data_IF_054909528314
#
_entry.id   IF_054909528314
#
_cell.length_a   1.000
_cell.length_b   1.000
_cell.length_c   1.000
_cell.angle_alpha   90.00
_cell.angle_beta   90.00
_cell.angle_gamma   90.00
#
_symmetry.space_group_name_H-M   'P 1'
#
loop_
_entity.id
_entity.type
_entity.pdbx_description
1 polymer ?
#
# COMPACT_ATOMS: atom_id res chain seq x y z
N UNK A 1 29.55 12.76 -4.87
CA UNK A 1 29.95 13.81 -4.10
C UNK A 1 30.50 15.19 -4.16
N UNK A 2 30.45 15.58 -5.65
CA UNK A 2 31.39 16.58 -6.11
C UNK A 2 30.91 17.90 -4.73
N UNK A 3 29.93 18.36 -4.79
CA UNK A 3 30.08 19.14 -3.71
C UNK A 3 29.21 19.21 -2.00
N UNK A 4 29.36 17.94 -1.90
CA UNK A 4 29.09 17.23 -0.46
C UNK A 4 29.12 18.27 0.52
N UNK A 5 28.57 18.86 1.89
CA UNK A 5 28.86 20.06 2.30
C UNK A 5 29.04 21.09 2.46
N UNK A 6 28.90 21.39 0.96
CA UNK A 6 29.46 23.16 0.73
C UNK A 6 28.20 23.57 1.54
N UNK A 7 28.54 24.29 2.91
CA UNK A 7 27.57 24.71 3.90
C UNK A 7 27.12 26.18 3.84
N UNK A 8 28.04 26.70 2.72
CA UNK A 8 27.47 28.24 2.48
C UNK A 8 26.85 28.28 1.15
N UNK A 9 26.75 27.49 0.50
CA UNK A 9 25.93 27.20 -0.76
C UNK A 9 24.61 27.43 -0.61
N UNK A 10 24.13 28.41 -1.12
CA UNK A 10 22.81 28.79 -1.36
C UNK A 10 21.88 28.72 -2.14
N UNK A 11 22.34 28.68 -3.51
CA UNK A 11 21.66 28.61 -4.85
C UNK A 11 22.48 27.86 -5.80
N UNK A 12 21.95 27.07 -6.52
CA UNK A 12 22.27 26.22 -7.23
C UNK A 12 21.37 26.12 -8.91
N UNK A 13 22.11 26.38 -9.73
CA UNK A 13 21.53 26.44 -11.22
C UNK A 13 22.12 25.15 -12.06
N UNK A 14 21.59 24.74 -13.30
CA UNK A 14 22.47 23.64 -13.70
C UNK A 14 22.44 24.26 -15.22
N UNK A 15 23.33 24.15 -15.92
CA UNK A 15 23.29 23.85 -17.30
C UNK A 15 22.53 22.81 -18.37
N UNK A 16 22.14 22.78 -19.56
CA UNK A 16 21.01 22.27 -20.00
C UNK A 16 21.93 20.80 -20.54
N UNK A 17 23.02 20.60 -20.43
CA UNK A 17 24.04 20.01 -20.67
C UNK A 17 24.41 18.35 -19.32
N UNK A 18 23.35 18.76 -17.87
CA UNK A 18 23.64 17.81 -17.07
C UNK A 18 22.43 16.99 -17.37
N UNK A 19 22.77 15.99 -16.95
CA UNK A 19 21.90 14.87 -17.66
C UNK A 19 21.80 13.83 -15.97
N UNK A 20 22.80 14.04 -14.99
CA UNK A 20 22.99 13.03 -13.99
C UNK A 20 23.15 13.95 -12.56
N UNK A 21 22.68 13.56 -11.69
CA UNK A 21 22.96 14.23 -10.53
C UNK A 21 23.31 12.72 -9.76
N UNK A 22 24.81 12.96 -9.57
CA UNK A 22 25.51 11.89 -8.82
C UNK A 22 25.25 11.32 -6.74
N UNK A 23 25.59 10.12 -6.89
CA UNK A 23 25.48 10.21 -5.24
C UNK A 23 26.07 11.34 -4.44
N UNK A 24 25.01 11.53 -3.53
CA UNK A 24 25.06 12.65 -2.44
C UNK A 24 26.10 13.89 -2.81
N UNK A 25 25.52 13.91 -4.15
CA UNK A 25 26.11 15.33 -5.19
C UNK A 25 26.27 16.58 -4.04
N UNK A 26 25.22 17.04 -3.81
CA UNK A 26 25.06 18.23 -2.89
C UNK A 26 24.49 17.65 -1.20
N UNK A 27 24.67 16.58 -0.65
CA UNK A 27 24.62 16.31 0.49
C UNK A 27 24.93 17.31 1.85
N UNK A 28 24.33 17.70 2.10
CA UNK A 28 24.96 18.46 3.64
C UNK A 28 25.08 20.36 3.13
N UNK A 29 24.39 20.28 2.21
CA UNK A 29 24.68 21.73 1.94
C UNK A 29 23.83 22.46 2.82
N UNK A 30 23.36 22.49 4.03
CA UNK A 30 22.99 23.19 4.95
C UNK A 30 22.18 24.56 4.62
N UNK A 31 22.90 25.44 3.60
CA UNK A 31 22.25 27.36 3.52
C UNK A 31 21.78 26.73 2.24
N UNK A 32 21.49 25.57 1.35
CA UNK A 32 20.99 25.64 0.11
C UNK A 32 19.43 25.82 0.36
N UNK A 33 18.96 26.85 -0.18
CA UNK A 33 17.17 27.33 0.00
C UNK A 33 16.91 27.37 -1.37
N UNK A 34 17.39 27.45 -3.03
CA UNK A 34 16.93 27.10 -4.16
C UNK A 34 17.74 25.93 -4.78
N UNK A 35 16.90 25.00 -5.92
CA UNK A 35 17.59 24.56 -6.24
C UNK A 35 16.74 24.86 -7.70
N UNK A 36 17.56 25.11 -8.44
CA UNK A 36 16.75 24.89 -10.17
C UNK A 36 17.46 24.04 -10.97
N UNK A 37 16.47 22.83 -11.07
CA UNK A 37 16.74 21.65 -12.24
C UNK A 37 16.18 21.95 -13.54
N UNK A 38 17.38 21.63 -14.47
CA UNK A 38 16.77 21.90 -15.98
C UNK A 38 16.14 20.29 -16.33
N UNK A 39 15.17 20.30 -16.98
CA UNK A 39 14.48 19.36 -17.63
C UNK A 39 15.54 18.32 -18.35
N UNK A 40 17.26 18.85 -18.76
CA UNK A 40 17.14 17.90 -19.34
C UNK A 40 18.24 16.26 -18.23
N UNK A 41 17.91 16.71 -16.71
CA UNK A 41 18.49 15.83 -15.62
C UNK A 41 17.33 14.76 -15.82
N UNK A 42 17.91 13.33 -16.18
CA UNK A 42 16.56 12.21 -16.31
C UNK A 42 17.32 11.45 -15.19
N UNK A 43 18.49 11.98 -14.22
CA UNK A 43 18.64 10.83 -12.92
C UNK A 43 19.37 11.66 -11.40
N UNK A 44 18.47 11.40 -10.59
CA UNK A 44 19.09 11.70 -9.55
C UNK A 44 19.24 10.93 -8.77
N UNK A 45 20.30 10.81 -8.17
CA UNK A 45 21.09 9.43 -7.41
C UNK A 45 20.90 9.45 -5.67
N UNK A 46 20.78 8.59 -4.80
CA UNK A 46 20.73 8.55 -3.67
C UNK A 46 21.63 9.46 -2.84
N UNK A 47 20.78 9.77 -1.66
CA UNK A 47 21.29 10.74 -0.68
C UNK A 47 21.48 12.85 -1.67
N UNK A 48 21.35 12.50 -2.72
CA UNK A 48 21.61 13.71 -3.66
C UNK A 48 21.51 15.31 -3.23
N UNK A 49 20.08 15.48 -1.89
CA UNK A 49 20.11 16.59 -1.38
C UNK A 49 20.14 16.29 -0.16
N UNK A 50 20.26 15.28 0.49
CA UNK A 50 19.93 14.84 1.71
C UNK A 50 20.99 16.21 2.44
N UNK A 51 20.35 16.21 3.96
CA UNK A 51 20.19 17.09 4.99
C UNK A 51 20.78 18.89 4.23
N UNK A 52 20.48 18.57 3.28
CA UNK A 52 19.67 20.35 3.09
C UNK A 52 19.04 20.88 3.65
N UNK A 53 19.57 21.41 5.23
CA UNK A 53 17.96 21.68 5.97
C UNK A 53 17.49 22.75 6.07
N UNK A 54 17.51 23.76 4.90
CA UNK A 54 17.33 25.22 4.68
C UNK A 54 16.15 24.76 3.11
N UNK A 55 16.78 23.63 2.87
CA UNK A 55 15.60 23.71 1.57
C UNK A 55 13.99 22.85 1.52
N UNK A 56 13.41 24.23 1.07
CA UNK A 56 11.82 24.55 1.65
C UNK A 56 10.93 23.69 0.19
N UNK A 57 11.81 24.10 -1.03
CA UNK A 57 11.13 23.48 -2.25
C UNK A 57 11.99 22.89 -3.07
N UNK A 58 11.81 21.84 -4.10
CA UNK A 58 12.16 21.78 -5.12
C UNK A 58 11.03 21.27 -6.14
N UNK A 59 11.72 21.79 -7.82
CA UNK A 59 10.68 21.14 -8.36
C UNK A 59 11.82 20.20 -9.58
N UNK A 60 11.15 18.77 -9.60
CA UNK A 60 11.66 18.08 -10.54
C UNK A 60 11.58 17.94 -12.17
N UNK A 61 12.82 17.87 -12.39
CA UNK A 61 12.68 17.76 -13.93
C UNK A 61 11.53 16.94 -14.80
N UNK A 62 10.56 17.44 -15.69
CA UNK A 62 9.59 17.02 -16.38
C UNK A 62 10.02 15.43 -17.24
N UNK A 63 11.77 15.49 -17.48
CA UNK A 63 11.99 14.42 -18.07
C UNK A 63 12.71 13.45 -16.73
N UNK A 64 12.60 13.41 -16.24
CA UNK A 64 13.29 12.29 -15.15
C UNK A 64 12.70 10.95 -14.97
N UNK A 65 13.43 9.99 -15.05
CA UNK A 65 13.35 8.82 -15.05
C UNK A 65 13.64 8.17 -13.63
N UNK A 66 14.50 8.54 -13.10
CA UNK A 66 15.06 7.86 -12.08
C UNK A 66 15.66 8.57 -10.90
N UNK A 67 15.00 8.12 -9.26
CA UNK A 67 14.91 8.81 -7.96
C UNK A 67 15.99 7.81 -7.23
N UNK A 68 17.10 8.54 -6.84
CA UNK A 68 17.84 7.61 -5.51
C UNK A 68 16.63 7.53 -4.47
N UNK A 69 17.19 6.40 -3.43
CA UNK A 69 16.73 6.23 -2.19
C UNK A 69 17.10 8.14 -1.32
N UNK A 70 16.16 8.11 -0.37
CA UNK A 70 16.67 9.27 0.43
C UNK A 70 17.19 10.66 -0.01
N UNK A 71 16.78 10.95 -1.06
CA UNK A 71 17.05 12.11 -1.94
C UNK A 71 16.87 13.34 -1.50
N UNK A 72 16.05 13.65 -0.37
CA UNK A 72 15.77 15.02 0.01
C UNK A 72 15.52 14.31 1.58
N UNK A 73 16.25 13.70 2.15
CA UNK A 73 16.34 13.32 3.84
C UNK A 73 16.57 14.54 4.28
N UNK A 74 16.53 14.81 5.54
CA UNK A 74 16.17 15.76 6.34
C UNK A 74 16.22 17.13 5.72
N UNK A 75 15.54 17.40 5.09
CA UNK A 75 15.06 18.90 4.19
C UNK A 75 13.77 19.45 5.09
N UNK A 76 13.99 20.42 4.83
CA UNK A 76 12.11 21.06 4.97
C UNK A 76 11.01 21.20 3.92
N UNK A 77 11.42 19.86 2.89
CA UNK A 77 10.14 19.84 1.66
C UNK A 77 9.11 19.71 2.46
N UNK A 78 7.66 20.16 1.92
CA UNK A 78 6.10 19.62 2.90
C UNK A 78 5.50 19.22 1.68
N UNK A 79 5.51 19.64 0.57
CA UNK A 79 5.09 18.90 -0.47
C UNK A 79 5.84 18.87 -1.74
N UNK A 80 5.82 18.04 -2.59
CA UNK A 80 6.96 17.77 -3.61
C UNK A 80 5.60 16.80 -4.63
N UNK A 81 5.91 17.56 -5.75
CA UNK A 81 5.49 16.80 -7.38
C UNK A 81 6.30 15.94 -7.86
N UNK A 82 5.68 14.72 -8.13
CA UNK A 82 6.64 13.66 -9.30
C UNK A 82 6.03 13.51 -10.62
N UNK A 83 6.85 13.90 -11.04
CA UNK A 83 6.65 13.74 -12.71
C UNK A 83 6.58 12.72 -13.44
N UNK A 84 5.47 12.36 -14.49
CA UNK A 84 4.99 11.28 -14.82
C UNK A 84 6.05 10.32 -15.66
N UNK A 85 6.99 10.89 -15.93
CA UNK A 85 7.97 10.22 -16.73
C UNK A 85 8.86 9.37 -15.75
N UNK A 86 8.61 9.42 -14.68
CA UNK A 86 9.62 8.81 -13.53
C UNK A 86 9.08 6.63 -13.65
N UNK A 87 10.32 6.52 -13.47
CA UNK A 87 9.69 4.92 -14.25
C UNK A 87 10.48 3.83 -13.04
N UNK A 88 11.53 4.90 -12.18
CA UNK A 88 12.47 4.01 -11.41
C UNK A 88 12.93 4.60 -10.34
N UNK A 89 12.69 3.70 -8.96
CA UNK A 89 12.77 4.17 -7.46
C UNK A 89 14.21 3.03 -6.77
N UNK A 90 15.09 3.75 -6.68
CA UNK A 90 16.04 2.44 -6.12
C UNK A 90 15.67 2.88 -4.66
N UNK A 91 16.11 1.52 -3.83
CA UNK A 91 16.22 1.49 -2.32
C UNK A 91 17.24 1.66 -1.59
N UNK A 92 17.75 1.50 -0.50
CA UNK A 92 18.37 1.78 0.44
C UNK A 92 18.01 0.78 1.69
N UNK A 93 19.18 1.16 2.87
CA UNK A 93 19.00 0.60 4.07
C UNK A 93 19.53 -1.08 4.66
N UNK A 94 19.52 -1.63 5.39
CA UNK A 94 20.03 -2.47 6.07
C UNK A 94 19.55 -3.70 5.11
N UNK A 95 20.51 -5.24 4.48
CA UNK A 95 19.78 -6.17 4.08
C UNK A 95 18.22 -6.60 4.30
N UNK A 96 18.39 -6.36 5.94
CA UNK A 96 16.88 -6.97 6.06
C UNK A 96 15.75 -6.07 5.33
N UNK A 97 14.30 -6.74 4.85
CA UNK A 97 13.79 -6.49 4.22
C UNK A 97 12.37 -5.45 4.54
N UNK A 98 12.86 -5.02 5.71
CA UNK A 98 11.65 -4.72 6.89
C UNK A 98 13.04 -3.29 6.84
N UNK A 99 14.06 -2.61 6.81
CA UNK A 99 14.68 -1.74 7.28
C UNK A 99 15.32 -0.79 5.84
N UNK A 100 14.97 -1.57 4.72
CA UNK A 100 14.66 -0.73 3.13
C UNK A 100 13.70 0.57 2.84
N UNK A 101 13.97 1.31 2.55
CA UNK A 101 13.38 2.96 2.21
C UNK A 101 13.77 3.24 0.90
N UNK A 102 12.73 4.10 0.14
CA UNK A 102 12.92 4.41 -1.20
C UNK A 102 13.64 5.81 -1.18
N UNK A 103 12.73 6.49 -2.42
CA UNK A 103 13.33 7.95 -2.58
C UNK A 103 12.94 8.90 -1.54
N UNK A 104 11.64 8.78 -1.00
CA UNK A 104 11.21 9.66 0.03
C UNK A 104 11.77 9.23 1.57
N UNK A 105 12.45 8.29 1.95
CA UNK A 105 12.92 7.89 2.85
C UNK A 105 13.67 9.61 3.57
N UNK A 106 13.51 9.46 5.22
CA UNK A 106 14.36 10.49 5.82
C UNK A 106 13.56 11.69 5.12
N UNK A 107 12.82 12.24 4.21
CA UNK A 107 12.00 13.11 4.10
C UNK A 107 10.46 13.77 5.75
N UNK A 108 11.34 13.66 6.46
CA UNK A 108 10.13 13.92 7.83
C UNK A 108 9.40 15.18 8.09
N UNK A 109 9.49 15.94 7.08
CA UNK A 109 8.78 17.23 6.82
C UNK A 109 7.52 16.90 5.75
N UNK A 110 7.59 16.27 4.69
CA UNK A 110 6.57 15.56 3.86
C UNK A 110 5.29 15.22 4.21
N UNK A 111 4.44 16.29 4.02
CA UNK A 111 2.89 15.90 4.49
C UNK A 111 2.39 15.65 3.15
N UNK A 112 2.60 15.88 1.80
CA UNK A 112 1.91 15.76 0.57
C UNK A 112 2.53 15.51 -0.47
N UNK A 113 1.89 14.45 -0.99
CA UNK A 113 2.70 14.11 -2.39
C UNK A 113 1.84 14.15 -3.61
N UNK A 114 2.00 14.30 -4.82
CA UNK A 114 1.06 14.71 -5.93
C UNK A 114 2.21 14.12 -7.57
N UNK A 115 0.89 13.54 -7.86
CA UNK A 115 1.75 12.87 -8.91
C UNK A 115 1.15 13.26 -10.65
N UNK A 116 2.01 13.83 -11.04
CA UNK A 116 1.54 14.54 -12.33
C UNK A 116 0.51 13.75 -13.15
N UNK A 117 -0.56 14.05 -13.76
CA UNK A 117 -0.90 13.58 -14.68
C UNK A 117 -0.42 12.90 -15.81
N UNK A 118 -0.66 11.79 -16.48
CA UNK A 118 -0.03 11.18 -17.46
C UNK A 118 0.77 9.64 -17.16
N UNK A 119 0.81 9.72 -15.47
CA UNK A 119 1.12 8.84 -15.13
C UNK A 119 0.44 7.56 -15.07
N UNK A 120 1.22 6.34 -15.71
CA UNK A 120 0.11 5.35 -15.25
C UNK A 120 0.41 4.10 -14.72
N UNK A 121 2.11 4.38 -14.15
CA UNK A 121 2.16 3.41 -13.04
C UNK A 121 2.70 4.14 -12.24
N UNK A 122 2.62 4.09 -10.53
CA UNK A 122 3.36 4.59 -9.55
C UNK A 122 4.51 3.63 -9.62
N UNK A 123 5.69 4.28 -9.76
CA UNK A 123 7.20 3.29 -9.33
C UNK A 123 7.23 2.63 -8.05
N UNK A 124 7.85 1.29 -8.06
CA UNK A 124 7.50 0.74 -6.67
C UNK A 124 9.13 1.38 -6.01
N UNK A 125 8.70 1.15 -4.90
CA UNK A 125 9.12 1.87 -3.50
C UNK A 125 9.14 3.19 -3.54
N UNK A 126 8.16 3.99 -4.10
CA UNK A 126 8.49 5.89 -4.37
C UNK A 126 8.57 6.45 -2.85
N UNK A 127 7.30 5.76 -1.88
CA UNK A 127 7.45 6.12 -0.73
C UNK A 127 7.83 5.46 0.02
N UNK A 128 8.24 4.32 0.10
CA UNK A 128 8.61 3.46 1.02
C UNK A 128 9.69 4.23 2.18
N UNK A 129 9.17 4.13 3.57
CA UNK A 129 9.96 4.20 4.64
C UNK A 129 10.09 2.82 5.41
N UNK A 130 11.06 3.15 6.22
CA UNK A 130 11.29 1.92 7.77
C UNK A 130 10.39 2.24 8.38
N UNK A 131 9.92 1.25 9.03
CA UNK A 131 9.13 0.73 10.20
C UNK A 131 9.03 1.74 11.45
N UNK A 132 10.20 2.41 11.44
CA UNK A 132 10.70 3.47 12.18
C UNK A 132 10.79 4.53 12.39
N UNK A 133 10.81 5.11 11.07
CA UNK A 133 11.30 6.45 10.33
C UNK A 133 10.18 6.91 9.41
N UNK A 134 9.34 6.64 9.65
CA UNK A 134 8.14 7.48 8.50
C UNK A 134 7.98 8.18 8.19
N UNK A 135 7.76 9.07 7.05
CA UNK A 135 7.29 10.36 6.20
C UNK A 135 6.07 10.77 7.08
N UNK A 136 6.29 11.80 6.96
CA UNK A 136 4.71 12.61 7.72
C UNK A 136 3.74 12.56 6.46
N UNK A 137 3.53 11.94 5.31
CA UNK A 137 2.00 12.01 4.37
C UNK A 137 1.35 11.82 4.77
N UNK A 138 0.20 12.63 4.86
CA UNK A 138 -0.83 12.94 5.16
C UNK A 138 -2.31 12.55 4.20
N UNK A 139 -1.19 13.09 2.64
CA UNK A 139 -2.26 12.43 1.65
C UNK A 139 -1.35 12.83 0.63
N UNK A 140 -2.07 11.81 -0.25
CA UNK A 140 -1.80 11.41 -1.54
C UNK A 140 -3.15 12.02 -2.67
N UNK A 141 -2.38 12.24 -4.06
CA UNK A 141 -3.03 12.63 -4.95
C UNK A 141 -2.57 11.92 -6.22
N UNK A 142 -3.72 10.93 -6.33
CA UNK A 142 -3.48 9.72 -7.59
C UNK A 142 -3.77 10.44 -9.07
N UNK A 143 -3.34 10.83 -9.72
CA UNK A 143 -4.46 10.98 -11.09
C UNK A 143 -4.84 9.99 -11.68
N UNK A 144 -6.16 10.58 -12.64
CA UNK A 144 -6.41 9.64 -13.22
C UNK A 144 -6.38 8.60 -14.75
N UNK A 145 -4.90 8.94 -14.52
CA UNK A 145 -4.15 7.89 -15.69
C UNK A 145 -3.33 6.91 -14.99
N UNK A 146 -3.68 6.72 -13.71
CA UNK A 146 -2.88 5.57 -13.10
C UNK A 146 -3.74 4.28 -12.96
N UNK A 147 -3.51 3.50 -13.34
CA UNK A 147 -3.44 1.88 -13.14
C UNK A 147 -3.42 1.23 -12.65
N UNK A 148 -1.35 1.43 -12.12
CA UNK A 148 -1.02 0.18 -11.49
C UNK A 148 -0.59 0.90 -10.50
N UNK A 149 -0.64 0.18 -8.96
CA UNK A 149 0.40 0.97 -7.82
C UNK A 149 1.18 0.01 -7.83
N UNK A 150 2.69 0.62 -7.44
CA UNK A 150 3.75 -0.53 -8.02
C UNK A 150 4.38 -0.88 -6.26
N UNK A 151 4.64 -2.10 -6.51
CA UNK A 151 5.18 -2.73 -5.27
C UNK A 151 6.00 -1.77 -4.42
N UNK A 152 5.42 -1.85 -2.75
CA UNK A 152 5.85 -1.37 -1.45
C UNK A 152 6.19 0.63 -2.08
N UNK A 153 5.13 0.85 -2.54
CA UNK A 153 4.92 2.03 -3.39
C UNK A 153 4.69 3.03 -2.13
N UNK A 154 3.87 2.84 -0.82
CA UNK A 154 3.53 3.51 -0.13
C UNK A 154 3.90 2.44 1.34
N UNK A 155 4.92 1.86 1.22
CA UNK A 155 4.77 1.03 2.78
C UNK A 155 5.21 1.89 3.59
N UNK A 156 4.65 1.54 5.02
CA UNK A 156 5.00 2.08 6.16
C UNK A 156 4.97 3.51 6.36
N UNK A 157 4.10 4.03 5.67
CA UNK A 157 3.52 5.35 5.41
C UNK A 157 2.55 5.77 6.81
N UNK A 158 3.01 5.64 7.71
CA UNK A 158 2.16 5.63 9.26
C UNK A 158 1.31 6.88 9.27
N UNK A 159 1.33 8.08 8.99
CA UNK A 159 0.21 8.52 9.21
C UNK A 159 -0.84 9.09 8.06
N UNK A 160 -0.35 8.66 7.50
CA UNK A 160 -1.64 8.49 6.15
C UNK A 160 -2.98 7.91 6.63
N UNK A 161 -4.02 9.01 6.31
CA UNK A 161 -5.13 8.40 7.13
C UNK A 161 -6.48 7.89 5.95
N UNK A 162 -6.31 8.68 5.03
CA UNK A 162 -7.19 8.18 3.92
C UNK A 162 -6.73 8.37 2.63
N UNK A 163 -7.14 7.44 1.61
CA UNK A 163 -6.82 6.96 0.27
C UNK A 163 -8.11 7.19 -0.61
N UNK A 164 -7.92 7.61 -1.92
CA UNK A 164 -8.61 7.34 -2.73
C UNK A 164 -8.07 7.35 -4.00
N UNK A 165 -8.65 6.07 -4.55
CA UNK A 165 -8.32 5.77 -6.00
C UNK A 165 -9.06 6.14 -7.02
N UNK A 166 -8.73 6.55 -8.32
CA UNK A 166 -9.39 6.80 -9.27
C UNK A 166 -10.17 5.54 -10.02
N UNK A 167 -10.81 5.73 -10.41
CA UNK A 167 -11.44 4.29 -11.25
C UNK A 167 -10.39 3.83 -12.57
N UNK A 168 -9.39 4.14 -13.07
CA UNK A 168 -8.40 3.73 -13.51
C UNK A 168 -7.73 2.82 -13.48
N UNK A 169 -7.59 2.64 -11.63
CA UNK A 169 -6.70 1.68 -10.73
C UNK A 169 -7.22 0.03 -10.65
N UNK A 170 -6.69 -0.82 -11.54
CA UNK A 170 -7.27 -2.21 -11.72
C UNK A 170 -6.52 -3.23 -10.65
N UNK A 171 -5.02 -2.69 -10.42
CA UNK A 171 -4.24 -3.37 -9.70
C UNK A 171 -3.63 -2.49 -8.65
N UNK A 172 -3.80 -3.52 -7.53
CA UNK A 172 -2.67 -2.85 -6.39
C UNK A 172 -1.79 -3.81 -5.93
N UNK A 173 -0.81 -3.48 -6.10
CA UNK A 173 0.43 -4.55 -6.42
C UNK A 173 1.23 -4.87 -4.83
N UNK A 174 2.14 -5.99 -4.26
CA UNK A 174 2.51 -6.47 -3.67
C UNK A 174 3.27 -5.76 -2.59
N UNK A 175 2.47 -5.88 -1.05
CA UNK A 175 2.89 -4.30 -0.18
C UNK A 175 2.76 -2.63 0.09
N UNK A 176 2.11 -2.88 -1.47
CA UNK A 176 1.70 -0.93 -1.62
C UNK A 176 1.55 -0.15 -0.39
N UNK A 177 0.83 -0.73 0.33
CA UNK A 177 0.02 0.11 1.43
C UNK A 177 0.70 -0.85 3.04
N UNK A 178 1.35 -1.97 3.06
CA UNK A 178 1.62 -2.74 4.38
C UNK A 178 2.27 -1.66 5.51
N UNK A 179 1.33 -1.73 6.41
CA UNK A 179 1.92 -0.87 7.65
C UNK A 179 1.79 0.48 7.86
N UNK A 180 0.82 1.06 7.18
CA UNK A 180 0.30 2.13 6.88
C UNK A 180 -1.52 2.47 7.79
N UNK A 181 -0.88 2.21 9.54
CA UNK A 181 -1.08 2.64 10.72
C UNK A 181 -2.22 3.33 10.97
N UNK A 182 -2.44 3.88 10.31
CA UNK A 182 -3.41 5.12 10.48
C UNK A 182 -4.59 5.49 9.23
N UNK A 183 -4.60 4.39 8.14
CA UNK A 183 -5.22 4.51 6.95
C UNK A 183 -6.66 3.99 7.95
N UNK A 184 -7.76 4.82 8.05
CA UNK A 184 -8.88 4.82 8.26
C UNK A 184 -9.89 4.18 7.45
N UNK A 185 -10.19 4.94 6.29
CA UNK A 185 -10.84 4.75 4.92
C UNK A 185 -10.04 4.40 3.89
N UNK A 186 -10.87 3.87 2.27
CA UNK A 186 -10.26 3.93 1.04
C UNK A 186 -11.74 4.00 0.38
N UNK A 187 -11.43 4.79 -0.58
CA UNK A 187 -12.05 4.61 -1.57
C UNK A 187 -11.77 3.97 -2.59
N UNK A 188 -12.13 3.04 -2.93
CA UNK A 188 -12.01 1.45 -4.05
C UNK A 188 -12.25 2.82 -5.37
N UNK A 189 -11.14 1.98 -6.73
CA UNK A 189 -11.69 1.99 -8.09
C UNK A 189 -12.66 1.51 -8.29
N UNK A 190 -13.69 1.87 -9.21
CA UNK A 190 -14.79 0.59 -9.34
C UNK A 190 -14.18 -0.47 -9.98
N UNK A 191 -13.19 0.01 -11.06
CA UNK A 191 -12.43 -1.18 -11.40
C UNK A 191 -11.34 -1.97 -11.32
N UNK A 192 -11.58 -2.13 -10.15
CA UNK A 192 -10.23 -2.61 -9.64
C UNK A 192 -10.39 -4.00 -9.31
N UNK A 193 -9.67 -4.96 -9.87
CA UNK A 193 -9.38 -6.16 -9.87
C UNK A 193 -9.03 -7.11 -9.13
N UNK A 194 -7.43 -6.46 -8.83
CA UNK A 194 -6.64 -7.20 -7.69
C UNK A 194 -5.83 -6.60 -6.73
N UNK A 195 -6.19 -6.70 -5.37
CA UNK A 195 -5.22 -6.80 -3.95
C UNK A 195 -4.34 -7.98 -3.66
N UNK A 196 -2.82 -7.30 -4.10
CA UNK A 196 -2.03 -8.33 -4.45
C UNK A 196 -1.56 -8.72 -2.77
N UNK A 197 -0.49 -9.34 -3.09
CA UNK A 197 0.40 -9.83 -1.37
C UNK A 197 0.68 -8.45 -0.53
N UNK A 198 0.28 -8.76 0.86
CA UNK A 198 0.28 -8.08 2.14
C UNK A 198 -0.12 -6.48 1.49
N UNK A 199 -0.89 -6.42 0.65
CA UNK A 199 -1.00 -4.72 -0.10
C UNK A 199 -1.50 -4.00 1.21
N UNK A 200 -2.19 -4.32 1.83
CA UNK A 200 -3.00 -3.58 2.93
C UNK A 200 -2.54 -4.35 4.69
N UNK A 201 -1.33 -5.44 4.90
CA UNK A 201 -1.42 -5.98 5.67
C UNK A 201 -0.52 -4.56 7.18
N UNK A 202 -1.47 -5.08 8.09
CA UNK A 202 -1.06 -4.12 9.42
C UNK A 202 -1.68 -2.65 8.79
N UNK A 203 -2.31 -2.58 8.39
CA UNK A 203 -2.98 -1.12 8.60
C UNK A 203 -4.57 -1.46 9.46
N UNK A 204 -3.78 -1.40 10.76
CA UNK A 204 -4.20 -1.45 11.79
C UNK A 204 -6.14 -0.68 12.45
N UNK A 205 -6.04 0.86 11.98
CA UNK A 205 -7.00 1.40 12.20
C UNK A 205 -7.56 1.51 10.91
N UNK A 206 -7.47 0.80 10.05
CA UNK A 206 -8.86 0.59 9.18
C UNK A 206 -10.17 -0.20 9.05
N UNK A 207 -10.84 0.75 9.41
CA UNK A 207 -12.50 -0.04 10.04
C UNK A 207 -13.04 -0.58 8.90
N UNK A 208 -13.70 -0.74 7.79
CA UNK A 208 -14.93 -1.08 7.02
C UNK A 208 -14.13 -1.19 5.73
N UNK A 209 -14.82 -2.43 5.05
CA UNK A 209 -14.30 -2.10 3.47
C UNK A 209 -15.50 -2.86 3.11
N UNK A 210 -15.95 -1.94 1.77
CA UNK A 210 -16.67 -2.53 0.82
C UNK A 210 -15.85 -2.72 -0.75
N UNK A 211 -15.43 -3.94 -1.12
CA UNK A 211 -15.47 -4.13 -2.10
C UNK A 211 -16.03 -4.09 -3.15
N UNK A 212 -15.76 -3.10 -4.51
CA UNK A 212 -16.34 -3.44 -6.00
C UNK A 212 -16.07 -4.24 -6.35
N UNK A 213 -17.05 -4.80 -7.65
CA UNK A 213 -17.89 -5.60 -7.92
C UNK A 213 -16.87 -6.22 -9.15
N UNK A 214 -15.79 -5.78 -9.69
CA UNK A 214 -14.97 -6.07 -10.38
C UNK A 214 -13.62 -6.58 -9.61
N UNK A 215 -13.33 -6.65 -8.11
CA UNK A 215 -12.30 -7.40 -7.52
C UNK A 215 -12.78 -8.49 -7.86
N UNK A 216 -11.66 -9.79 -8.27
CA UNK A 216 -11.43 -10.73 -8.08
C UNK A 216 -10.23 -11.64 -7.61
N UNK A 217 -9.21 -10.83 -7.01
CA UNK A 217 -8.34 -10.98 -6.22
C UNK A 217 -7.98 -10.59 -4.91
N UNK A 218 -8.71 -11.10 -3.98
CA UNK A 218 -7.49 -10.72 -2.52
C UNK A 218 -6.49 -11.85 -1.97
N UNK A 219 -5.20 -11.02 -2.08
CA UNK A 219 -4.01 -11.72 -2.39
C UNK A 219 -3.82 -12.45 -0.93
N UNK A 220 -2.50 -13.42 -0.96
CA UNK A 220 -2.12 -13.86 0.13
C UNK A 220 -1.70 -12.48 1.60
N UNK A 221 -2.38 -12.87 3.02
CA UNK A 221 -1.85 -11.55 3.67
C UNK A 221 -2.38 -10.34 3.80
N UNK A 222 -3.31 -10.06 2.37
CA UNK A 222 -3.47 -8.61 1.98
C UNK A 222 -4.25 -7.70 3.17
N UNK A 223 -4.87 -7.91 4.02
CA UNK A 223 -5.25 -7.47 4.69
C UNK A 223 -5.31 -8.20 6.26
N UNK A 224 -4.03 -8.72 6.53
CA UNK A 224 -4.11 -9.80 7.87
C UNK A 224 -3.38 -8.32 9.02
N UNK A 225 -3.69 -8.70 9.91
CA UNK A 225 -3.10 -7.92 11.58
C UNK A 225 -4.51 -6.52 11.11
N UNK A 226 -5.34 -6.25 10.33
CA UNK A 226 -6.10 -5.38 9.81
C UNK A 226 -7.00 -5.40 11.70
N UNK A 227 -6.40 -4.98 12.43
CA UNK A 227 -7.54 -5.28 14.29
C UNK A 227 -8.70 -4.82 13.99
N UNK A 228 -8.93 -3.06 13.47
CA UNK A 228 -9.59 -2.46 13.59
C UNK A 228 -11.13 -2.84 12.82
N UNK A 229 -10.72 -3.82 11.83
CA UNK A 229 -11.59 -3.91 11.10
C UNK A 229 -12.51 -4.64 10.92
N UNK A 230 -13.92 -3.97 11.33
CA UNK A 230 -15.40 -4.41 12.07
C UNK A 230 -16.17 -4.92 10.68
N UNK A 231 -15.82 -4.68 9.64
CA UNK A 231 -16.90 -5.28 8.81
C UNK A 231 -16.24 -5.48 7.32
N UNK A 232 -16.87 -6.47 6.62
CA UNK A 232 -16.43 -6.55 5.03
C UNK A 232 -17.94 -7.08 4.34
N UNK A 233 -17.89 -6.19 3.49
CA UNK A 233 -18.84 -6.24 2.61
C UNK A 233 -18.26 -6.09 0.92
N UNK A 234 -19.19 -6.92 0.11
CA UNK A 234 -18.80 -7.29 -1.26
C UNK A 234 -19.73 -6.82 -2.37
N UNK A 235 -19.54 -5.64 -3.09
CA UNK A 235 -20.63 -5.39 -4.02
C UNK A 235 -21.11 -6.56 -4.76
N UNK A 236 -22.44 -6.64 -4.94
CA UNK A 236 -22.83 -7.91 -5.88
C UNK A 236 -22.73 -7.49 -7.30
N UNK A 237 -22.17 -8.64 -7.82
CA UNK A 237 -22.13 -8.47 -9.33
C UNK A 237 -22.77 -9.12 -10.17
N UNK A 238 -24.03 -8.68 -10.52
CA UNK A 238 -25.45 -9.60 -11.13
C UNK A 238 -25.43 -9.74 -12.25
N UNK A 239 -24.24 -9.73 -12.89
CA UNK A 239 -24.07 -9.53 -15.00
C UNK A 239 -22.84 -10.95 -14.82
N UNK A 240 -22.75 -12.13 -14.01
CA UNK A 240 -21.91 -13.06 -14.43
C UNK A 240 -20.12 -12.52 -14.54
N UNK A 241 -19.74 -11.51 -13.46
CA UNK A 241 -18.37 -10.74 -13.74
C UNK A 241 -17.36 -12.29 -12.85
N UNK A 242 -15.83 -12.19 -12.70
CA UNK A 242 -15.08 -12.75 -12.25
C UNK A 242 -15.61 -13.33 -10.74
N UNK A 243 -15.72 -14.65 -10.37
CA UNK A 243 -15.26 -15.01 -8.78
C UNK A 243 -14.23 -13.94 -8.27
N UNK A 244 -14.43 -14.15 -6.87
CA UNK A 244 -13.42 -13.72 -5.95
C UNK A 244 -12.39 -14.79 -5.52
N UNK A 245 -11.72 -14.95 -5.56
CA UNK A 245 -10.77 -15.48 -4.49
C UNK A 245 -9.85 -14.64 -3.57
N UNK A 246 -10.54 -15.43 -2.36
CA UNK A 246 -9.51 -15.16 -1.38
C UNK A 246 -8.58 -15.61 -0.48
N UNK A 247 -7.65 -15.46 -0.90
CA UNK A 247 -6.60 -16.16 -0.64
C UNK A 247 -5.86 -16.35 0.60
N UNK A 248 -4.76 -17.25 1.53
CA UNK A 248 -4.58 -17.26 2.35
C UNK A 248 -4.40 -16.28 3.55
N UNK A 249 -4.75 -16.81 4.10
CA UNK A 249 -4.40 -15.45 5.28
C UNK A 249 -4.79 -14.12 5.19
N UNK A 250 -5.76 -13.91 4.22
CA UNK A 250 -5.95 -12.74 3.42
C UNK A 250 -6.69 -11.62 4.62
N UNK A 251 -7.45 -12.09 5.53
CA UNK A 251 -7.93 -11.33 6.74
C UNK A 251 -7.74 -11.91 8.06
N UNK A 252 -6.23 -12.21 8.24
CA UNK A 252 -5.84 -13.36 9.59
C UNK A 252 -6.11 -11.98 10.09
N UNK A 253 -6.02 -12.24 11.78
CA UNK A 253 -6.10 -11.11 12.98
C UNK A 253 -6.68 -10.36 12.91
N UNK A 254 -8.14 -10.12 12.02
CA UNK A 254 -8.79 -9.29 11.85
C UNK A 254 -9.53 -9.22 13.44
N UNK A 255 -9.40 -8.65 14.09
CA UNK A 255 -9.82 -8.75 15.57
C UNK A 255 -10.86 -8.38 15.79
N UNK A 256 -11.42 -7.24 15.98
CA UNK A 256 -12.50 -6.36 15.52
C UNK A 256 -13.61 -6.70 15.13
N UNK A 257 -12.98 -8.01 13.78
CA UNK A 257 -14.00 -8.45 12.83
C UNK A 257 -15.43 -9.34 13.19
N UNK A 258 -16.57 -8.47 13.11
CA UNK A 258 -17.93 -8.98 13.51
C UNK A 258 -18.83 -9.10 12.56
N UNK A 259 -18.83 -8.56 11.26
CA UNK A 259 -19.81 -8.73 9.98
C UNK A 259 -19.17 -9.01 8.65
N UNK A 260 -18.96 -10.05 7.96
CA UNK A 260 -18.88 -10.42 6.80
C UNK A 260 -20.65 -10.52 5.46
N UNK A 261 -20.23 -9.62 5.15
CA UNK A 261 -21.46 -9.55 3.86
C UNK A 261 -20.75 -10.25 2.25
N UNK A 262 -20.47 -11.89 2.30
CA UNK A 262 -20.38 -12.21 1.27
C UNK A 262 -21.54 -12.03 0.08
N UNK A 263 -20.54 -11.63 -1.25
CA UNK A 263 -21.42 -11.68 -2.82
C UNK A 263 -21.74 -13.11 -3.31
N UNK A 264 -22.41 -13.35 -4.12
CA UNK A 264 -22.43 -14.30 -4.79
C UNK A 264 -21.31 -14.73 -5.89
N UNK A 265 -20.42 -14.14 -6.02
CA UNK A 265 -19.40 -14.12 -6.53
C UNK A 265 -18.07 -14.73 -5.85
N UNK A 266 -18.08 -14.33 -4.59
CA UNK A 266 -16.72 -15.08 -3.53
C UNK A 266 -17.10 -16.83 -4.23
N UNK A 267 -16.32 -17.59 -4.31
CA UNK A 267 -16.13 -18.87 -4.38
C UNK A 267 -15.21 -19.61 -3.85
N UNK A 268 -13.60 -19.39 -3.20
CA UNK A 268 -12.86 -19.60 -2.57
C UNK A 268 -12.11 -19.07 -1.57
N UNK A 269 -12.09 -19.57 0.03
CA UNK A 269 -11.73 -19.18 1.05
C UNK A 269 -10.36 -20.18 1.18
N UNK A 270 -9.23 -19.25 1.25
CA UNK A 270 -8.06 -19.76 1.37
C UNK A 270 -7.41 -20.31 2.78
N UNK A 271 -6.43 -21.14 2.98
CA UNK A 271 -5.91 -21.55 4.14
C UNK A 271 -5.66 -20.55 4.97
N UNK A 272 -6.07 -20.53 6.07
CA UNK A 272 -6.19 -19.60 7.10
C UNK A 272 -6.73 -17.95 7.02
N UNK A 273 -7.78 -17.68 5.65
CA UNK A 273 -8.06 -16.86 5.30
C UNK A 273 -8.94 -15.62 6.10
N UNK A 274 -9.50 -16.22 7.81
CA UNK A 274 -10.35 -15.57 8.69
C UNK A 274 -9.46 -16.11 10.06
N UNK A 275 -8.58 -16.55 10.22
CA UNK A 275 -8.01 -17.33 11.02
C UNK A 275 -7.63 -16.28 12.09
N UNK A 276 -7.84 -16.49 13.44
CA UNK A 276 -8.00 -15.33 14.66
C UNK A 276 -8.90 -13.78 14.50
N UNK A 277 -9.52 -14.16 13.61
CA UNK A 277 -10.83 -13.23 14.00
C UNK A 277 -12.02 -13.20 14.78
N UNK A 278 -11.05 -12.80 16.61
CA UNK A 278 -11.62 -13.01 17.60
C UNK A 278 -13.02 -12.69 18.24
N UNK A 279 -13.39 -11.88 17.37
CA UNK A 279 -14.77 -11.09 17.33
C UNK A 279 -16.07 -11.34 16.65
N UNK A 280 -15.52 -12.24 15.60
CA UNK A 280 -16.85 -12.62 14.84
C UNK A 280 -17.57 -14.06 15.19
N UNK A 281 -19.03 -13.44 15.77
CA UNK A 281 -19.76 -14.18 16.59
C UNK A 281 -20.61 -15.29 15.67
N UNK A 282 -21.48 -14.91 14.38
CA UNK A 282 -21.66 -15.72 13.39
C UNK A 282 -21.31 -15.46 11.76
N UNK A 283 -21.70 -16.43 11.27
CA UNK A 283 -21.34 -16.47 9.99
C UNK A 283 -22.12 -17.33 8.72
N UNK A 284 -22.68 -16.53 8.04
CA UNK A 284 -23.38 -17.52 7.25
C UNK A 284 -22.59 -17.31 5.42
N UNK A 285 -22.31 -18.66 4.66
CA UNK A 285 -21.63 -18.51 3.59
C UNK A 285 -22.56 -18.63 2.81
N UNK A 286 -22.35 -17.69 1.86
CA UNK A 286 -23.08 -18.03 0.25
C UNK A 286 -23.17 -19.20 -0.36
N UNK A 287 -23.78 -20.03 -0.75
CA UNK A 287 -23.75 -20.81 -1.67
C UNK A 287 -23.02 -20.99 -3.40
N UNK A 288 -22.26 -19.56 -3.22
CA UNK A 288 -21.36 -19.39 -3.92
C UNK A 288 -20.01 -20.00 -4.25
N UNK A 289 -20.03 -20.56 -2.55
CA UNK A 289 -18.62 -20.70 -2.23
C UNK A 289 -18.45 -22.13 -2.32
N UNK A 290 -17.45 -22.69 -2.93
CA UNK A 290 -17.33 -24.23 -3.09
C UNK A 290 -16.05 -24.62 -2.37
N UNK A 291 -15.22 -24.12 -2.27
CA UNK A 291 -14.08 -24.53 -1.40
C UNK A 291 -13.80 -23.28 -0.02
N UNK A 292 -13.64 -24.04 1.27
CA UNK A 292 -13.36 -23.70 2.40
C UNK A 292 -12.04 -24.59 2.47
N UNK A 293 -10.66 -23.87 2.59
CA UNK A 293 -9.59 -24.53 2.72
C UNK A 293 -9.09 -24.50 4.39
N UNK A 294 -8.36 -25.19 4.77
CA UNK A 294 -7.53 -25.61 6.00
C UNK A 294 -8.15 -24.22 7.27
N UNK A 295 -8.00 -24.52 8.06
CA UNK A 295 -7.71 -23.41 9.20
C UNK A 295 -8.29 -21.92 9.31
N UNK A 296 -9.64 -21.80 7.83
CA UNK A 296 -10.74 -20.46 7.47
C UNK A 296 -10.84 -19.83 8.44
N UNK A 297 -11.58 -20.29 9.42
CA UNK A 297 -11.64 -19.64 10.72
C UNK A 297 -11.32 -20.31 12.10
N UNK A 298 -10.38 -20.67 12.19
CA UNK A 298 -9.48 -21.52 13.31
C UNK A 298 -9.48 -19.96 14.46
N UNK A 299 -9.42 -20.45 15.34
CA UNK A 299 -9.15 -19.43 16.91
C UNK A 299 -9.90 -18.03 16.36
N UNK A 300 -11.21 -17.80 16.00
CA UNK A 300 -12.22 -17.43 15.89
C UNK A 300 -13.11 -17.41 17.09
N UNK A 301 -12.30 -17.15 18.55
CA UNK A 301 -12.84 -17.74 19.58
C UNK A 301 -14.44 -17.35 19.97
N UNK A 302 -15.63 -16.63 19.26
CA UNK A 302 -16.54 -16.16 19.90
C UNK A 302 -17.54 -16.62 18.57
N UNK A 303 -17.01 -17.36 17.73
CA UNK A 303 -17.64 -18.00 16.57
C UNK A 303 -18.54 -19.13 17.05
N UNK A 304 -20.11 -18.78 17.16
CA UNK A 304 -20.93 -19.57 17.75
C UNK A 304 -21.65 -20.61 16.58
N UNK A 305 -21.74 -20.08 15.42
CA UNK A 305 -22.71 -20.37 14.23
C UNK A 305 -22.13 -20.16 13.25
N UNK A 306 -21.99 -21.47 12.07
CA UNK A 306 -21.88 -21.14 11.05
C UNK A 306 -22.85 -22.14 9.88
N UNK A 307 -23.25 -21.37 8.99
CA UNK A 307 -23.92 -21.97 7.82
C UNK A 307 -23.19 -22.32 7.00
N UNK A 308 -23.01 -23.10 6.62
CA UNK A 308 -22.37 -24.22 5.18
C UNK A 308 -22.88 -23.67 3.76
N UNK A 309 -22.22 -23.72 3.27
CA UNK A 309 -23.18 -23.57 1.59
C UNK A 309 -23.75 -24.62 1.01
N UNK A 310 -24.73 -25.26 0.49
CA UNK A 310 -25.08 -25.81 0.23
C UNK A 310 -24.62 -26.72 -0.88
N UNK A 311 -23.78 -26.15 -1.65
CA UNK A 311 -22.94 -26.58 -2.97
C UNK A 311 -21.11 -26.89 -2.72
N UNK A 312 -20.92 -27.01 -1.52
CA UNK A 312 -19.98 -27.09 -0.95
C UNK A 312 -19.17 -27.93 -1.60
N UNK A 313 -18.34 -27.86 -1.76
CA UNK A 313 -17.34 -29.29 -2.80
C UNK A 313 -15.92 -29.74 -1.88
N UNK A 314 -15.07 -29.09 -1.42
CA UNK A 314 -14.20 -29.14 -0.52
C UNK A 314 -14.25 -28.21 0.74
N UNK A 315 -13.76 -28.73 1.68
CA UNK A 315 -14.05 -28.49 3.52
C UNK A 315 -12.28 -28.80 3.78
N UNK A 316 -11.84 -28.24 4.01
CA UNK A 316 -10.24 -28.59 4.63
C UNK A 316 -10.41 -28.49 6.07
N UNK A 317 -9.33 -28.84 6.69
CA UNK A 317 -8.92 -29.63 7.69
C UNK A 317 -9.04 -28.47 9.13
N UNK A 318 -9.58 -28.96 10.14
CA UNK A 318 -9.21 -27.57 11.19
C UNK A 318 -9.96 -26.08 10.83
N UNK A 319 -11.06 -26.23 9.81
CA UNK A 319 -11.34 -24.74 9.64
C UNK A 319 -12.28 -23.99 10.51
N UNK A 320 -12.43 -24.71 11.65
CA UNK A 320 -13.56 -23.95 12.59
C UNK A 320 -12.36 -24.38 14.25
N UNK A 321 -11.57 -24.61 14.14
CA UNK A 321 -10.85 -25.01 15.23
C UNK A 321 -10.26 -23.77 16.21
N UNK A 322 -10.83 -24.30 17.71
CA UNK A 322 -10.93 -23.09 19.01
C UNK A 322 -12.10 -22.33 18.12
N UNK A 323 -13.33 -22.57 18.08
CA UNK A 323 -14.26 -21.95 17.96
C UNK A 323 -15.24 -22.38 19.17
N UNK A 324 -16.72 -21.64 19.17
CA UNK A 324 -17.61 -21.93 20.36
C UNK A 324 -19.01 -22.40 19.19
N UNK A 325 -18.43 -23.01 18.23
CA UNK A 325 -19.34 -23.46 17.28
C UNK A 325 -19.82 -25.40 18.10
N UNK A 326 -20.98 -25.05 18.23
CA UNK A 326 -21.80 -26.06 19.25
C UNK A 326 -22.86 -27.13 18.56
N UNK A 327 -22.92 -26.89 17.28
CA UNK A 327 -23.98 -27.36 16.29
C UNK A 327 -23.31 -27.13 14.49
N UNK A 328 -23.31 -27.87 13.59
CA UNK A 328 -22.93 -27.80 12.60
C UNK A 328 -23.72 -29.06 11.75
N UNK A 329 -24.06 -28.52 10.66
CA UNK A 329 -25.10 -29.14 9.38
C UNK A 329 -24.16 -29.26 8.51
N UNK A 330 -23.21 -30.16 8.04
CA UNK A 330 -22.88 -30.41 6.25
C UNK A 330 -23.75 -30.74 5.50
N UNK A 331 -23.51 -30.12 4.53
CA UNK A 331 -24.90 -30.42 2.99
C UNK A 331 -24.63 -31.50 2.57
#
# INVERSE_FOLDING_TARGET
>A
SAFSNCTALENISFSKNVRYLGDSSFSGCSSLTNVELDDAITTIERFAFCNCSSLKSITLPSKLKKLGYSFIANTQITSLTIPAGLTTCTTGGSSTYESQYGPLGGANTLKELILEPGMEYIPDNLARVESTSGTHLTSISIPDSVTTIGQYAFKNNAKLTNISFPDSVTVISDNAFSGCKKLISIRWSENLEQINYEAFQNCISLEEITFPKTVNTIGNLAFSNCTSLSSISFTDNNKGGAYVDIQSSAFSNCTALKNISFSKNVRYLGDSSFSGCSSLVSIELDDAITTIERLAFCNCSSLKSITLPSKLKKLGYSFIANTQVNSLTIP
#
